data_IF_722772266967
#
_entry.id   IF_722772266967
#
_cell.length_a   1.000
_cell.length_b   1.000
_cell.length_c   1.000
_cell.angle_alpha   90.00
_cell.angle_beta   90.00
_cell.angle_gamma   90.00
#
_symmetry.space_group_name_H-M   'P 1'
#
loop_
_entity.id
_entity.type
_entity.pdbx_description
1 polymer ?
#
# COMPACT_ATOMS: atom_id res chain seq x y z
N UNK A 1 -36.45 -86.45 4.21
CA UNK A 1 -36.88 -86.35 5.61
C UNK A 1 -35.56 -85.64 6.07
N UNK A 2 -36.03 -84.99 6.61
CA UNK A 2 -34.90 -84.04 8.23
C UNK A 2 -33.31 -83.85 8.16
N UNK A 3 -33.14 -82.62 7.73
CA UNK A 3 -31.96 -82.09 8.68
C UNK A 3 -30.55 -82.14 8.41
N UNK A 4 -29.21 -81.54 8.71
CA UNK A 4 -29.40 -80.15 9.19
C UNK A 4 -28.81 -78.75 8.78
N UNK A 5 -28.56 -77.90 9.74
CA UNK A 5 -28.12 -77.54 10.71
C UNK A 5 -26.62 -76.49 9.76
N UNK A 6 -26.64 -75.26 9.68
CA UNK A 6 -25.87 -74.31 10.50
C UNK A 6 -24.40 -74.41 10.53
N UNK A 7 -23.23 -74.42 10.10
CA UNK A 7 -23.26 -72.95 11.11
C UNK A 7 -22.15 -71.59 10.39
N UNK A 8 -22.82 -70.32 11.23
CA UNK A 8 -21.97 -69.07 10.82
C UNK A 8 -20.00 -69.39 10.45
N UNK A 9 -19.01 -68.44 10.59
CA UNK A 9 -18.76 -67.41 11.23
C UNK A 9 -18.36 -66.25 10.68
N UNK A 10 -18.59 -64.60 11.25
CA UNK A 10 -18.25 -63.81 11.25
C UNK A 10 -16.86 -63.32 11.08
N UNK A 11 -16.29 -62.41 10.50
CA UNK A 11 -15.22 -61.70 10.34
C UNK A 11 -14.91 -61.24 9.20
N UNK A 12 -14.73 -59.71 8.70
CA UNK A 12 -13.83 -58.82 9.23
C UNK A 12 -12.93 -58.64 8.64
N UNK A 13 -12.50 -57.52 7.92
CA UNK A 13 -11.31 -57.29 7.79
C UNK A 13 -10.83 -57.20 6.26
N UNK A 14 -11.60 -55.55 5.75
CA UNK A 14 -11.03 -54.65 5.15
C UNK A 14 -9.80 -54.43 4.10
N UNK A 15 -10.15 -53.59 3.29
CA UNK A 15 -9.71 -52.82 2.01
C UNK A 15 -8.71 -53.56 1.15
N UNK A 16 -9.53 -53.51 -0.14
CA UNK A 16 -8.79 -52.97 -1.37
C UNK A 16 -10.29 -53.01 -2.03
N UNK A 17 -10.58 -51.55 -2.56
CA UNK A 17 -10.52 -50.66 -3.87
C UNK A 17 -9.94 -49.59 -4.26
N UNK A 18 -8.82 -49.88 -4.68
CA UNK A 18 -8.99 -49.81 -6.21
C UNK A 18 -9.64 -49.13 -6.97
N UNK A 19 -9.06 -47.90 -7.01
CA UNK A 19 -8.97 -46.70 -8.12
C UNK A 19 -10.43 -47.01 -9.21
N UNK A 20 -10.86 -46.07 -9.59
CA UNK A 20 -11.07 -45.59 -10.88
C UNK A 20 -11.91 -44.08 -11.08
N UNK A 21 -11.69 -43.31 -11.77
CA UNK A 21 -11.58 -41.77 -12.06
C UNK A 21 -12.82 -41.77 -13.11
N UNK A 22 -14.01 -40.92 -13.68
CA UNK A 22 -13.94 -39.55 -13.07
C UNK A 22 -15.02 -38.64 -13.58
N UNK A 23 -15.36 -37.29 -12.74
CA UNK A 23 -16.49 -36.91 -13.46
C UNK A 23 -16.24 -35.00 -13.01
N UNK A 24 -16.57 -34.12 -14.21
CA UNK A 24 -16.40 -32.82 -14.06
C UNK A 24 -17.57 -32.09 -13.32
N UNK A 25 -16.88 -31.16 -12.50
CA UNK A 25 -17.40 -29.52 -12.84
C UNK A 25 -16.58 -28.91 -12.09
N UNK A 26 -16.08 -28.02 -13.46
CA UNK A 26 -15.49 -26.66 -12.96
C UNK A 26 -16.34 -25.47 -12.86
N UNK A 27 -16.49 -25.09 -11.44
CA UNK A 27 -16.59 -24.03 -10.72
C UNK A 27 -15.67 -22.52 -10.79
N UNK A 28 -15.60 -21.93 -11.99
CA UNK A 28 -14.97 -21.11 -12.28
C UNK A 28 -16.10 -20.23 -11.26
N UNK A 29 -15.95 -19.45 -9.97
CA UNK A 29 -16.89 -18.53 -9.99
C UNK A 29 -15.60 -17.30 -9.70
N UNK A 30 -15.45 -16.44 -10.66
CA UNK A 30 -14.09 -15.53 -10.57
C UNK A 30 -15.20 -14.69 -9.54
N UNK A 31 -14.75 -14.35 -8.29
CA UNK A 31 -14.87 -13.04 -7.52
C UNK A 31 -14.13 -11.99 -8.24
N UNK A 32 -14.82 -11.41 -8.78
CA UNK A 32 -14.62 -9.78 -9.26
C UNK A 32 -14.76 -8.90 -7.78
N UNK A 33 -13.57 -9.15 -7.12
CA UNK A 33 -13.42 -7.89 -5.83
C UNK A 33 -12.73 -6.93 -7.03
N UNK A 34 -13.51 -6.06 -7.43
CA UNK A 34 -13.35 -4.24 -8.10
C UNK A 34 -12.12 -4.09 -7.16
N UNK A 35 -10.79 -3.85 -7.50
CA UNK A 35 -9.77 -2.88 -7.21
C UNK A 35 -10.95 -1.77 -7.36
N UNK A 36 -11.53 -1.52 -6.24
CA UNK A 36 -11.92 -0.10 -6.28
C UNK A 36 -11.10 0.91 -5.82
N UNK A 37 -11.23 2.18 -6.37
CA UNK A 37 -10.32 3.09 -6.29
C UNK A 37 -10.93 3.97 -5.01
N UNK A 38 -9.63 2.89 -3.95
CA UNK A 38 -9.47 3.30 -3.14
C UNK A 38 -8.66 4.68 -2.79
N UNK A 39 -8.83 5.73 -2.89
CA UNK A 39 -8.47 6.83 -2.77
C UNK A 39 -7.23 6.37 -1.41
N UNK A 40 -6.11 6.15 -1.34
CA UNK A 40 -5.60 6.02 0.09
C UNK A 40 -5.39 6.55 0.76
N UNK A 41 -6.45 6.51 1.94
CA UNK A 41 -6.16 7.31 3.04
C UNK A 41 -5.02 7.05 4.02
N UNK A 42 -4.28 8.89 4.27
CA UNK A 42 -3.51 8.73 5.01
C UNK A 42 -3.20 8.23 6.81
N UNK A 43 -3.08 7.36 6.67
CA UNK A 43 -2.76 6.56 8.05
C UNK A 43 -1.62 7.49 8.82
N UNK A 44 -1.96 7.87 10.01
CA UNK A 44 -0.59 8.28 10.74
C UNK A 44 0.40 7.19 10.97
N UNK A 45 1.72 8.14 10.65
CA UNK A 45 3.01 6.72 10.66
C UNK A 45 3.39 5.85 9.80
N UNK A 46 2.50 5.96 8.62
CA UNK A 46 2.52 4.86 7.80
C UNK A 46 3.67 5.76 6.80
N UNK A 47 4.36 5.46 6.34
CA UNK A 47 4.96 5.57 5.12
C UNK A 47 3.99 5.73 3.65
N UNK A 48 3.93 6.77 2.90
CA UNK A 48 3.54 6.55 1.39
C UNK A 48 4.10 6.87 0.39
N UNK A 49 3.80 6.98 -1.06
CA UNK A 49 4.21 7.05 -2.10
C UNK A 49 3.18 7.39 -3.10
N UNK A 50 3.38 8.44 -3.61
CA UNK A 50 2.85 9.24 -4.60
C UNK A 50 3.27 10.36 -5.81
N UNK A 51 2.51 10.02 -6.88
CA UNK A 51 2.84 11.21 -7.48
C UNK A 51 1.83 12.31 -7.65
N UNK A 52 2.24 13.87 -8.27
CA UNK A 52 1.21 14.53 -8.40
C UNK A 52 1.53 15.53 -9.00
N UNK A 53 0.36 17.29 -8.86
CA UNK A 53 0.95 18.22 -9.19
C UNK A 53 0.95 18.88 -7.83
N UNK A 54 2.19 20.06 -8.34
CA UNK A 54 2.28 20.90 -7.21
C UNK A 54 1.17 22.20 -7.24
N UNK A 55 0.59 22.65 -6.08
CA UNK A 55 -0.57 23.25 -6.34
C UNK A 55 -0.53 24.66 -5.25
N UNK A 56 0.45 24.56 -4.12
CA UNK A 56 0.86 25.77 -3.81
C UNK A 56 2.28 25.39 -3.07
N UNK A 57 3.31 26.98 -2.79
CA UNK A 57 4.56 26.46 -2.17
C UNK A 57 4.17 27.80 -0.92
N UNK A 58 4.79 27.14 0.40
CA UNK A 58 4.99 28.55 1.54
C UNK A 58 5.82 27.99 1.98
N UNK A 59 6.83 28.64 1.67
CA UNK A 59 8.83 29.05 1.99
C UNK A 59 8.70 29.85 3.57
N UNK A 60 7.60 30.64 3.92
CA UNK A 60 7.70 31.54 4.77
C UNK A 60 7.88 30.90 6.26
N UNK A 61 7.42 29.90 6.56
CA UNK A 61 8.38 29.54 7.62
C UNK A 61 9.71 28.90 7.88
N UNK A 62 10.31 29.13 7.05
CA UNK A 62 11.53 28.96 7.19
C UNK A 62 12.60 30.14 7.43
N UNK A 63 12.07 31.23 7.41
CA UNK A 63 12.92 32.27 7.79
C UNK A 63 13.20 32.29 8.76
N UNK A 64 11.91 30.84 10.13
CA UNK A 64 11.65 30.84 11.28
C UNK A 64 12.29 30.03 11.77
N UNK A 65 13.16 28.55 10.92
CA UNK A 65 13.40 27.51 11.67
C UNK A 65 12.16 26.39 11.42
N UNK A 66 10.88 26.77 10.86
CA UNK A 66 9.97 26.01 10.04
C UNK A 66 10.00 25.38 9.32
N UNK A 67 8.96 24.36 9.13
CA UNK A 67 8.57 23.33 7.97
C UNK A 67 7.76 24.26 7.17
N UNK A 68 8.33 24.62 5.82
CA UNK A 68 8.14 24.83 4.75
C UNK A 68 6.55 23.70 4.63
N UNK A 69 5.30 24.32 3.41
CA UNK A 69 4.85 23.46 3.03
C UNK A 69 4.38 23.61 1.24
N UNK A 70 4.58 22.24 0.74
CA UNK A 70 4.12 21.89 -0.07
C UNK A 70 2.99 21.59 -0.51
N UNK A 71 1.45 22.22 -1.35
CA UNK A 71 0.77 21.49 -1.84
C UNK A 71 0.89 20.80 -2.38
N UNK A 72 0.38 19.42 -2.87
CA UNK A 72 0.58 18.44 -3.90
C UNK A 72 -1.29 18.09 -4.25
N UNK A 73 -1.72 18.11 -5.46
CA UNK A 73 -2.82 17.60 -5.65
C UNK A 73 -2.16 16.51 -6.48
N UNK A 74 -2.64 15.03 -5.58
CA UNK A 74 -2.20 13.66 -5.67
C UNK A 74 -2.86 13.17 -7.09
N UNK A 75 -2.24 12.62 -7.70
CA UNK A 75 -3.12 11.59 -8.89
C UNK A 75 -3.80 11.01 -8.80
N UNK A 76 -4.05 10.12 -7.46
CA UNK A 76 -4.78 9.30 -6.61
C UNK A 76 -4.65 9.81 -5.38
N UNK A 77 -6.71 9.78 -4.88
CA UNK A 77 -6.72 10.43 -3.71
C UNK A 77 -6.75 12.03 -3.61
N UNK A 78 -7.02 12.67 -2.00
CA UNK A 78 -7.14 13.89 -1.81
C UNK A 78 -5.92 15.03 -2.03
N UNK A 79 -5.99 16.01 -2.19
CA UNK A 79 -4.58 16.72 -1.92
C UNK A 79 -3.92 16.74 -0.66
N UNK A 80 -2.57 16.87 -0.66
CA UNK A 80 -1.98 16.23 0.42
C UNK A 80 -0.84 17.63 0.95
N UNK A 81 -0.53 17.63 2.12
CA UNK A 81 0.47 19.19 2.55
C UNK A 81 1.95 18.19 2.88
N UNK A 82 2.75 18.32 1.96
CA UNK A 82 3.65 18.37 2.08
C UNK A 82 5.09 18.82 3.00
N UNK A 83 5.59 18.82 3.91
CA UNK A 83 6.41 18.95 4.95
C UNK A 83 8.01 19.07 4.84
N UNK A 84 8.75 20.21 4.71
CA UNK A 84 9.86 20.14 4.06
C UNK A 84 10.91 21.07 5.38
N UNK A 85 11.57 20.17 6.22
CA UNK A 85 12.48 21.30 6.82
C UNK A 85 13.13 22.33 6.69
N UNK A 86 13.35 23.08 7.55
CA UNK A 86 14.45 24.35 6.94
C UNK A 86 16.09 23.96 7.14
N UNK A 87 15.78 22.98 8.02
CA UNK A 87 17.31 22.51 8.33
C UNK A 87 17.79 21.17 7.72
N UNK A 88 17.98 21.17 6.64
CA UNK A 88 18.30 20.59 5.58
C UNK A 88 19.27 19.27 6.25
N UNK A 89 20.37 19.97 7.24
CA UNK A 89 21.28 19.17 7.52
C UNK A 89 20.91 18.23 8.73
N UNK A 90 20.03 18.53 9.39
CA UNK A 90 19.54 17.38 9.89
C UNK A 90 18.60 16.21 9.31
N UNK A 91 18.26 16.55 8.20
CA UNK A 91 17.19 15.56 7.71
C UNK A 91 18.15 14.45 7.31
N UNK A 92 17.34 13.39 7.41
CA UNK A 92 18.08 11.83 6.93
C UNK A 92 18.32 11.22 5.42
N UNK A 93 16.71 12.05 4.64
CA UNK A 93 16.84 11.71 3.36
C UNK A 93 17.67 12.78 2.31
N UNK A 94 18.64 12.02 1.62
CA UNK A 94 19.37 12.22 0.32
C UNK A 94 18.91 12.94 -0.68
N UNK A 95 17.57 13.05 -0.97
CA UNK A 95 16.85 13.23 -1.97
C UNK A 95 15.93 14.74 -1.63
N UNK A 96 16.40 15.17 -0.80
CA UNK A 96 15.50 17.09 -1.12
C UNK A 96 16.11 17.90 -1.29
N UNK A 97 17.46 17.44 -1.93
CA UNK A 97 18.12 19.18 -2.55
C UNK A 97 17.35 19.65 -3.15
N UNK A 98 16.11 19.58 -4.42
CA UNK A 98 15.59 20.20 -4.81
C UNK A 98 14.26 20.85 -4.66
N UNK A 99 14.32 20.84 -3.42
CA UNK A 99 12.54 20.98 -2.76
C UNK A 99 12.61 22.98 -2.70
N UNK A 100 13.52 23.66 -2.35
CA UNK A 100 13.97 24.87 -2.78
C UNK A 100 13.37 25.58 -4.18
N UNK A 101 13.57 24.43 -5.14
CA UNK A 101 13.56 25.19 -6.24
C UNK A 101 11.74 24.17 -7.18
N UNK A 102 11.15 23.93 -5.75
CA UNK A 102 9.86 23.22 -6.26
C UNK A 102 8.80 24.67 -6.68
N UNK A 103 7.88 24.87 -7.93
CA UNK A 103 7.43 25.99 -8.29
C UNK A 103 5.71 25.07 -8.14
N UNK A 104 4.26 25.79 -8.43
CA UNK A 104 3.46 26.00 -8.98
C UNK A 104 3.10 25.23 -10.57
N UNK A 105 2.53 24.33 -10.51
CA UNK A 105 2.07 23.32 -11.80
C UNK A 105 3.62 22.56 -11.88
N UNK A 106 4.72 22.40 -11.00
CA UNK A 106 5.44 21.16 -10.86
C UNK A 106 4.55 19.86 -11.22
N UNK A 107 5.87 18.61 -11.60
CA UNK A 107 4.86 17.17 -11.56
C UNK A 107 6.22 16.96 -10.67
N UNK A 108 5.85 15.73 -9.75
CA UNK A 108 6.63 15.57 -8.36
C UNK A 108 6.37 14.42 -8.25
N UNK A 109 7.16 13.25 -7.78
CA UNK A 109 7.23 12.15 -6.73
C UNK A 109 7.51 12.47 -5.43
N UNK A 110 6.79 11.80 -4.42
CA UNK A 110 6.89 11.75 -2.92
C UNK A 110 6.61 10.81 -2.29
N UNK A 111 7.89 10.25 -1.52
CA UNK A 111 8.07 9.24 -0.26
C UNK A 111 7.86 9.97 0.82
N UNK A 112 7.57 9.60 1.71
CA UNK A 112 7.25 10.39 2.85
C UNK A 112 6.63 9.55 4.58
N UNK A 113 6.28 10.15 5.45
CA UNK A 113 5.60 9.66 6.97
C UNK A 113 4.71 10.25 6.65
N UNK A 114 3.36 9.56 7.10
CA UNK A 114 2.08 10.54 7.35
C UNK A 114 2.40 11.04 8.54
N UNK A 115 2.25 12.30 9.00
CA UNK A 115 2.26 13.14 10.05
C UNK A 115 0.84 12.77 10.89
N UNK A 116 0.77 12.91 12.24
CA UNK A 116 -0.71 13.50 12.86
C UNK A 116 -1.46 14.02 12.20
N UNK A 117 -0.76 14.94 11.66
CA UNK A 117 -1.75 16.25 11.00
C UNK A 117 -2.21 15.96 9.69
N UNK A 118 -2.16 14.63 9.07
CA UNK A 118 -2.33 14.15 7.89
C UNK A 118 -1.67 14.34 6.86
N UNK A 119 -0.44 15.64 6.70
CA UNK A 119 0.89 15.65 5.99
C UNK A 119 1.71 14.76 6.05
N UNK A 120 2.57 15.34 4.80
CA UNK A 120 3.94 13.83 4.59
C UNK A 120 4.79 14.72 4.75
N UNK A 121 5.60 14.18 5.73
CA UNK A 121 7.28 14.36 6.15
C UNK A 121 8.42 13.69 5.39
N UNK A 122 8.53 13.99 4.43
CA UNK A 122 9.60 13.42 3.78
C UNK A 122 11.31 13.98 4.48
N UNK A 123 11.14 13.74 5.41
CA UNK A 123 13.16 13.49 5.58
C UNK A 123 12.83 12.37 6.92
N UNK A 124 12.03 12.07 7.29
CA UNK A 124 12.56 11.22 8.38
C UNK A 124 13.48 9.98 8.35
N UNK A 125 12.80 9.50 7.07
CA UNK A 125 14.11 8.63 6.57
C UNK A 125 14.80 8.70 5.17
N UNK A 126 15.99 8.02 4.99
CA UNK A 126 17.24 7.66 4.21
C UNK A 126 15.79 7.67 2.56
N UNK A 127 14.93 6.60 2.86
CA UNK A 127 14.62 6.43 1.69
C UNK A 127 13.53 8.05 1.26
N UNK A 128 13.36 8.65 1.96
CA UNK A 128 12.04 9.93 1.51
C UNK A 128 12.66 10.57 0.95
N UNK A 129 11.90 10.79 -0.38
CA UNK A 129 12.10 12.21 -1.40
C UNK A 129 10.97 12.84 -1.84
N UNK A 130 11.25 13.85 -1.88
CA UNK A 130 10.46 15.15 -3.36
C UNK A 130 11.18 15.01 -4.17
N UNK A 131 10.81 14.70 -5.49
CA UNK A 131 11.73 15.19 -6.80
C UNK A 131 10.55 15.41 -8.10
N UNK A 132 11.26 16.28 -8.70
CA UNK A 132 10.49 16.81 -10.16
C UNK A 132 10.26 15.62 -11.02
N UNK A 133 9.58 15.41 -11.33
CA UNK A 133 9.24 14.45 -12.51
C UNK A 133 9.63 15.42 -13.71
N UNK A 134 10.02 14.90 -15.23
CA UNK A 134 10.15 14.95 -16.08
C UNK A 134 8.80 15.80 -16.67
#
# INVERSE_FOLDING_TARGET
MSRPLHPHPIAAHAAALRASLPAAAALLLGACASAGVAGNALVAGEEVRFQGAVTAVDLAPWAYDGNARVTVDRDEGAPVVVELPARWNLCRATGIGSASTLAVGQRVQVVGTVTPQTHVSVCERDTHIIRRLP
#
